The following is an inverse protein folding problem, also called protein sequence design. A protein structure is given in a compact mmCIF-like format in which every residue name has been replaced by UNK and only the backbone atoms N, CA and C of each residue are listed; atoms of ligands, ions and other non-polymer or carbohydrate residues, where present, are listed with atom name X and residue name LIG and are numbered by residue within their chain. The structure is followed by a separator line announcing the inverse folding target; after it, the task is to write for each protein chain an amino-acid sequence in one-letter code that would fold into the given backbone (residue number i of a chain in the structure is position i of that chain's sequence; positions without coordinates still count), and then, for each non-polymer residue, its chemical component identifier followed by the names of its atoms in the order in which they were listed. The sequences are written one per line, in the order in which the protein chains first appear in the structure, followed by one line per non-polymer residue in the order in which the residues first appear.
data_IF_123149562473
#
_entry.id   IF_123149562473
#
_cell.length_a   1.000
_cell.length_b   1.000
_cell.length_c   1.000
_cell.angle_alpha   90.00
_cell.angle_beta   90.00
_cell.angle_gamma   90.00
#
_symmetry.space_group_name_H-M   'P 1'
#
loop_
_entity.id
_entity.type
_entity.pdbx_description
1 polymer ?
#
# COMPACT_ATOMS: atom_id res chain seq x y z
N UNK A 1 -8.05 19.73 -3.24
CA UNK A 1 -9.13 18.98 -3.18
C UNK A 1 -8.94 18.12 -2.26
N UNK A 2 -10.49 18.12 -1.66
CA UNK A 2 -10.47 17.00 -0.59
C UNK A 2 -10.53 15.36 -0.43
N UNK A 3 -9.51 15.05 0.03
CA UNK A 3 -9.32 13.92 0.44
C UNK A 3 -10.77 12.78 -0.02
N UNK A 4 -10.34 11.81 -0.66
CA UNK A 4 -11.81 10.74 -0.70
C UNK A 4 -11.25 10.23 0.66
N UNK A 5 -12.47 9.56 1.51
CA UNK A 5 -12.66 8.90 2.97
C UNK A 5 -13.09 7.60 2.20
N UNK A 6 -12.44 6.48 2.50
CA UNK A 6 -13.01 5.01 1.99
C UNK A 6 -13.04 4.47 3.23
N UNK A 7 -14.05 3.65 3.03
CA UNK A 7 -14.35 2.46 4.23
C UNK A 7 -13.29 1.32 4.66
N UNK A 8 -13.74 0.98 5.22
CA UNK A 8 -12.79 -0.47 4.94
C UNK A 8 -13.19 -1.42 4.26
N UNK A 9 -13.91 -1.69 3.85
CA UNK A 9 -13.95 -3.04 2.63
C UNK A 9 -14.09 -2.30 1.28
N UNK A 10 -14.02 -1.25 0.82
CA UNK A 10 -13.23 -0.15 -0.20
C UNK A 10 -11.77 -0.42 -0.15
N UNK A 11 -11.83 -0.23 0.79
CA UNK A 11 -9.85 -0.29 1.07
C UNK A 11 -9.69 -1.46 1.20
N UNK A 12 -10.56 -2.75 1.44
CA UNK A 12 -9.78 -4.16 1.15
C UNK A 12 -9.90 -4.40 -0.22
N UNK A 13 -11.02 -4.15 -1.10
CA UNK A 13 -11.26 -4.09 -2.34
C UNK A 13 -9.41 -3.41 -2.79
N UNK A 14 -9.54 -1.98 -2.69
CA UNK A 14 -8.39 -0.92 -3.46
C UNK A 14 -7.21 -2.15 -3.27
N UNK A 15 -6.90 -2.80 -2.27
CA UNK A 15 -5.49 -3.40 -1.85
C UNK A 15 -5.70 -4.91 -2.29
N UNK A 16 -6.40 -5.10 -3.07
CA UNK A 16 -6.55 -6.71 -3.05
C UNK A 16 -6.52 -7.47 -2.06
N UNK A 17 -7.13 -7.34 -0.78
CA UNK A 17 -7.16 -7.80 0.53
C UNK A 17 -8.71 -8.42 1.26
N UNK A 18 -8.58 -8.91 2.43
CA UNK A 18 -9.17 -9.03 3.25
C UNK A 18 -9.69 -8.27 4.28
N UNK A 19 -11.36 -7.85 4.47
CA UNK A 19 -10.86 -6.68 5.50
C UNK A 19 -10.26 -7.13 6.82
N UNK A 20 -10.16 -8.06 7.14
CA UNK A 20 -9.50 -8.70 8.51
C UNK A 20 -7.90 -8.01 8.01
N UNK A 21 -7.34 -7.41 6.70
CA UNK A 21 -5.99 -6.80 6.60
C UNK A 21 -6.25 -5.68 6.98
N UNK A 22 -6.89 -4.47 6.38
CA UNK A 22 -7.07 -3.14 7.07
C UNK A 22 -7.53 -3.10 8.30
N UNK A 23 -8.29 -3.85 8.75
CA UNK A 23 -8.78 -3.76 10.05
C UNK A 23 -7.46 -3.94 11.04
N UNK A 24 -6.46 -5.00 10.57
CA UNK A 24 -5.12 -4.85 11.20
C UNK A 24 -4.39 -3.91 11.20
N UNK A 25 -4.62 -3.32 10.32
CA UNK A 25 -3.34 -1.95 10.05
C UNK A 25 -4.06 -0.68 10.71
N UNK A 26 -5.15 -0.80 11.09
CA UNK A 26 -6.00 0.41 11.71
C UNK A 26 -5.81 -0.26 13.44
N UNK A 27 -5.92 -1.33 13.83
CA UNK A 27 -5.57 -1.57 15.31
C UNK A 27 -3.98 -1.97 15.71
N UNK A 28 -3.30 -2.53 14.78
CA UNK A 28 -1.92 -1.87 14.92
C UNK A 28 -1.07 -0.43 14.60
N UNK A 29 -1.96 0.57 14.63
CA UNK A 29 -1.60 2.54 14.06
C UNK A 29 -0.81 2.09 12.76
N UNK A 30 -1.03 1.25 11.75
CA UNK A 30 0.13 1.01 10.67
C UNK A 30 -0.40 2.55 9.57
N UNK A 31 -1.86 2.69 9.34
CA UNK A 31 -2.33 3.72 8.66
C UNK A 31 -3.16 4.86 9.60
N UNK A 32 -3.35 6.13 8.70
CA UNK A 32 -3.98 7.10 9.25
C UNK A 32 -5.53 6.61 8.76
N UNK A 33 -6.04 6.93 9.56
CA UNK A 33 -7.87 6.81 9.95
C UNK A 33 -8.21 7.77 10.35
N UNK A 34 -9.64 8.00 9.95
CA UNK A 34 -10.72 9.33 10.93
C UNK A 34 -11.98 8.58 11.23
N UNK A 35 -12.00 8.52 12.75
CA UNK A 35 -13.35 7.91 13.52
C UNK A 35 -14.23 9.16 12.94
N UNK A 36 -15.22 8.23 12.99
CA UNK A 36 -16.75 8.57 12.48
C UNK A 36 -17.84 7.95 13.38
N UNK A 37 -17.90 8.34 14.65
CA UNK A 37 -18.78 7.75 15.46
C UNK A 37 -18.23 6.24 15.54
N UNK A 38 -19.31 5.31 15.23
CA UNK A 38 -18.50 3.56 15.03
C UNK A 38 -17.84 3.45 14.15
N UNK A 39 -18.39 4.59 12.73
CA UNK A 39 -17.83 3.99 11.44
C UNK A 39 -16.09 4.46 11.39
N UNK A 40 -15.16 3.61 10.67
CA UNK A 40 -13.81 4.34 10.56
C UNK A 40 -13.88 4.29 9.30
N UNK A 41 -13.27 5.91 8.53
CA UNK A 41 -12.85 6.18 7.10
C UNK A 41 -11.33 6.33 7.22
N UNK A 42 -10.69 5.65 5.63
CA UNK A 42 -9.27 5.90 5.46
C UNK A 42 -9.06 6.72 4.30
N UNK A 43 -8.12 7.93 4.71
CA UNK A 43 -8.38 9.06 3.25
C UNK A 43 -7.25 8.08 2.28
N UNK A 44 -7.44 8.26 1.09
CA UNK A 44 -6.89 7.98 -0.07
C UNK A 44 -5.69 8.08 -0.06
N UNK A 45 -5.09 9.51 0.57
CA UNK A 45 -3.66 10.09 0.61
C UNK A 45 -2.85 8.83 1.64
N UNK A 46 -3.15 8.52 2.74
CA UNK A 46 -2.80 7.76 3.68
C UNK A 46 -2.94 6.31 3.26
N UNK A 47 -3.27 5.91 2.01
CA UNK A 47 -3.50 4.60 1.49
C UNK A 47 -2.01 4.86 0.47
N UNK A 48 -2.12 5.79 -0.11
CA UNK A 48 -1.25 5.71 -1.10
C UNK A 48 0.33 6.13 -0.58
N UNK A 49 0.07 6.72 0.48
CA UNK A 49 1.18 6.62 1.79
C UNK A 49 2.01 5.17 1.80
N UNK A 50 0.55 4.61 2.30
CA UNK A 50 1.06 3.39 2.96
C UNK A 50 1.67 2.74 1.36
N UNK A 51 0.78 2.30 0.47
CA UNK A 51 1.56 1.87 -0.76
C UNK A 51 2.97 1.87 -1.21
N UNK A 52 3.20 3.51 -1.59
CA UNK A 52 4.74 4.03 -1.35
C UNK A 52 5.59 3.61 -0.48
N UNK A 53 5.23 3.77 0.75
CA UNK A 53 6.61 2.84 1.95
C UNK A 53 6.70 1.64 1.86
N UNK A 54 5.41 0.92 1.52
CA UNK A 54 5.70 -0.90 1.49
C UNK A 54 6.16 -1.36 -0.28
N UNK A 55 6.32 -0.32 -0.99
CA UNK A 55 6.50 -1.02 -2.63
C UNK A 55 8.09 -1.65 -2.59
N UNK A 56 8.44 -2.62 -2.71
CA UNK A 56 9.53 -3.29 -3.17
C UNK A 56 10.03 -2.78 -4.18
N UNK A 57 10.86 -2.52 -4.64
CA UNK A 57 11.72 -2.01 -5.93
C UNK A 57 12.38 -3.10 -6.29
N UNK A 58 12.05 -3.43 -7.82
CA UNK A 58 13.01 -4.75 -8.27
C UNK A 58 14.57 -4.94 -8.67
N UNK A 59 15.00 -5.98 -8.04
CA UNK A 59 16.36 -6.32 -8.23
C UNK A 59 17.08 -5.66 -9.53
N UNK A 60 17.39 -4.54 -10.29
CA UNK A 60 18.21 -4.94 -10.99
C UNK A 60 19.26 -5.51 -11.22
N UNK A 61 19.28 -7.03 -11.46
CA UNK A 61 20.53 -7.52 -11.76
C UNK A 61 20.95 -7.54 -13.59
N UNK A 62 21.96 -6.41 -13.46
CA UNK A 62 22.60 -5.82 -14.50
C UNK A 62 23.46 -7.32 -14.87
N UNK A 63 23.28 -7.96 -15.93
CA UNK A 63 23.64 -8.88 -16.84
C UNK A 63 25.23 -7.97 -17.19
N UNK A 64 26.12 -8.23 -16.54
CA UNK A 64 27.47 -8.01 -17.22
C UNK A 64 27.69 -8.62 -18.21
N UNK A 65 27.69 -8.14 -19.63
CA UNK A 65 27.91 -9.01 -20.77
C UNK A 65 29.77 -9.61 -20.74
N UNK A 66 29.20 -10.74 -20.10
CA UNK A 66 30.52 -11.38 -20.55
C UNK A 66 30.43 -12.03 -22.03
N UNK A 67 30.54 -10.94 -23.16
CA UNK A 67 30.98 -11.75 -24.21
C UNK A 67 31.91 -11.71 -24.29
N UNK A 68 32.86 -12.57 -23.32
CA UNK A 68 34.30 -13.25 -23.59
C UNK A 68 34.09 -12.82 -25.57
N UNK A 69 34.17 -12.12 -26.73
CA UNK A 69 35.10 -12.30 -27.67
C UNK A 69 35.92 -13.03 -27.51
N UNK A 70 36.11 -14.19 -28.06
CA UNK A 70 37.36 -15.17 -28.36
C UNK A 70 37.46 -14.76 -29.77
N UNK A 71 38.76 -14.16 -29.64
CA UNK A 71 39.93 -14.23 -31.12
C UNK A 71 40.67 -15.43 -31.31
#
# INVERSE_FOLDING_TARGET
MKDRLMSVAEVAEYLGTTERFPRRLIAERRIVFVKVGRHVRIPESALDSFVATNTVQPILVHRRAALRAVA
#
